data_IF_425917175207
#
_entry.id   IF_425917175207
#
_cell.length_a   1.000
_cell.length_b   1.000
_cell.length_c   1.000
_cell.angle_alpha   90.00
_cell.angle_beta   90.00
_cell.angle_gamma   90.00
#
_symmetry.space_group_name_H-M   'P 1'
#
loop_
_entity.id
_entity.type
_entity.pdbx_description
1 polymer ?
#
# COMPACT_ATOMS: atom_id res chain seq x y z
N UNK A 1 34.67 31.80 70.64
CA UNK A 1 34.21 30.32 70.87
C UNK A 1 32.80 30.53 70.08
N UNK A 2 31.67 31.64 71.36
CA UNK A 2 30.16 31.17 71.58
C UNK A 2 29.92 31.92 69.81
N UNK A 3 30.61 32.40 68.79
CA UNK A 3 30.09 32.69 67.74
C UNK A 3 30.44 31.70 66.57
N UNK A 4 30.89 30.82 66.55
CA UNK A 4 31.52 29.36 66.01
C UNK A 4 30.12 28.40 66.35
N UNK A 5 29.62 28.48 67.36
CA UNK A 5 28.61 27.46 68.26
C UNK A 5 27.20 27.90 67.23
N UNK A 6 27.38 29.30 67.53
CA UNK A 6 26.15 29.82 66.87
C UNK A 6 25.72 29.28 65.01
N UNK A 7 26.83 29.36 64.52
CA UNK A 7 26.96 29.68 63.15
C UNK A 7 27.02 28.20 62.82
N UNK A 8 27.21 27.45 63.56
CA UNK A 8 27.36 25.43 63.41
C UNK A 8 25.90 25.28 63.85
N UNK A 9 24.98 25.66 64.33
CA UNK A 9 23.71 25.20 65.10
C UNK A 9 22.67 25.82 63.86
N UNK A 10 23.11 27.12 63.37
CA UNK A 10 22.53 27.41 61.72
C UNK A 10 22.54 26.82 60.97
N UNK A 11 23.78 25.98 60.39
CA UNK A 11 24.14 25.13 59.27
C UNK A 11 23.41 24.18 59.42
N UNK A 12 23.77 23.59 60.97
CA UNK A 12 22.93 21.97 61.51
C UNK A 12 21.83 22.27 60.76
N UNK A 13 20.91 23.30 61.43
CA UNK A 13 19.07 23.54 60.95
C UNK A 13 19.39 23.84 59.12
N UNK A 14 19.93 24.44 58.20
CA UNK A 14 20.18 24.33 57.15
C UNK A 14 19.91 22.79 56.30
N UNK A 15 20.82 22.14 56.95
CA UNK A 15 21.03 20.83 56.50
C UNK A 15 19.61 20.14 56.58
N UNK A 16 19.23 19.57 58.00
CA UNK A 16 18.01 19.08 58.38
C UNK A 16 16.82 19.90 57.66
N UNK A 17 16.45 21.13 57.08
CA UNK A 17 16.06 21.62 56.28
C UNK A 17 15.74 21.14 54.84
N UNK A 18 17.30 21.58 54.26
CA UNK A 18 17.31 20.63 53.17
C UNK A 18 17.28 19.16 52.33
N UNK A 19 17.40 18.34 53.74
CA UNK A 19 17.33 16.77 53.51
C UNK A 19 15.32 16.44 53.40
N UNK A 20 14.96 17.29 54.53
CA UNK A 20 13.36 17.48 53.92
C UNK A 20 12.97 17.88 53.10
N UNK A 21 12.74 18.74 52.41
CA UNK A 21 13.01 19.67 51.30
C UNK A 21 13.70 18.30 49.98
N UNK A 22 15.38 17.36 49.98
CA UNK A 22 15.50 16.65 49.06
C UNK A 22 14.17 14.85 49.10
N UNK A 23 13.94 14.97 50.19
CA UNK A 23 13.00 13.70 50.69
C UNK A 23 11.36 14.10 50.07
N UNK A 24 11.01 14.96 50.20
CA UNK A 24 9.74 15.65 49.54
C UNK A 24 9.79 15.42 48.22
N UNK A 25 11.17 16.05 47.24
CA UNK A 25 11.14 16.08 45.89
C UNK A 25 11.23 14.63 45.61
N UNK A 26 11.94 13.69 46.08
CA UNK A 26 12.64 12.18 45.60
C UNK A 26 11.01 11.70 45.46
N UNK A 27 9.61 12.08 46.49
CA UNK A 27 8.43 11.36 46.87
C UNK A 27 7.56 12.00 45.81
N UNK A 28 7.85 13.66 45.03
CA UNK A 28 7.16 14.33 43.94
C UNK A 28 7.85 13.91 42.49
N UNK A 29 9.28 13.04 42.45
CA UNK A 29 10.19 12.77 41.20
C UNK A 29 9.26 10.62 41.05
N UNK A 30 9.02 10.51 42.12
CA UNK A 30 8.11 8.96 42.21
C UNK A 30 6.69 9.09 41.49
N UNK A 31 6.10 10.25 42.45
CA UNK A 31 4.64 10.23 42.02
C UNK A 31 4.68 10.22 40.41
N UNK A 32 5.48 11.47 40.00
CA UNK A 32 5.36 11.86 38.24
C UNK A 32 5.78 10.74 37.74
N UNK A 33 6.74 9.80 37.81
CA UNK A 33 6.93 9.13 36.99
C UNK A 33 6.08 7.85 36.78
N UNK A 34 5.46 7.55 37.98
CA UNK A 34 4.33 6.59 37.80
C UNK A 34 3.12 7.13 36.84
N UNK A 35 2.74 8.11 36.92
CA UNK A 35 2.25 9.28 36.03
C UNK A 35 2.50 8.93 34.37
N UNK A 36 3.49 9.51 34.25
CA UNK A 36 4.01 9.15 33.02
C UNK A 36 4.28 7.89 32.59
N UNK A 37 4.06 6.62 33.32
CA UNK A 37 3.59 5.43 32.96
C UNK A 37 2.26 5.07 32.98
N UNK A 38 1.42 5.34 33.11
CA UNK A 38 -0.20 5.82 33.65
C UNK A 38 -0.41 6.33 31.91
N UNK A 39 -0.22 7.43 31.62
CA UNK A 39 -0.07 8.51 30.34
C UNK A 39 0.18 7.58 29.04
N UNK A 40 1.42 7.29 29.09
CA UNK A 40 1.80 6.46 27.96
C UNK A 40 1.27 5.18 27.88
N UNK A 41 0.78 4.01 28.71
CA UNK A 41 -0.21 3.18 28.97
C UNK A 41 -1.64 3.71 28.03
N UNK A 42 -2.89 5.12 28.63
CA UNK A 42 -3.32 5.57 28.26
C UNK A 42 -3.48 6.23 27.08
N UNK A 43 -2.30 6.44 26.06
CA UNK A 43 -2.07 6.83 24.97
C UNK A 43 -2.02 5.34 23.90
N UNK A 44 -1.41 4.67 24.17
CA UNK A 44 -1.21 3.25 23.49
C UNK A 44 -2.46 2.91 23.18
N UNK A 45 -3.40 2.56 24.46
CA UNK A 45 -4.73 2.80 24.37
C UNK A 45 -5.99 3.46 23.81
N UNK A 46 -5.73 4.39 23.50
CA UNK A 46 -6.25 5.68 22.16
C UNK A 46 -5.98 5.68 21.22
N UNK A 47 -4.69 5.07 20.67
CA UNK A 47 -4.10 4.94 19.92
C UNK A 47 -4.31 3.38 18.92
N UNK A 48 -4.20 2.26 19.66
CA UNK A 48 -4.90 1.22 19.46
C UNK A 48 -5.94 1.10 19.43
N UNK A 49 -7.45 2.23 20.09
CA UNK A 49 -8.85 2.29 19.71
C UNK A 49 -9.21 3.01 18.69
N UNK A 50 -7.83 3.96 18.58
CA UNK A 50 -7.88 4.80 16.82
C UNK A 50 -7.77 3.79 15.72
N UNK A 51 -6.84 2.48 16.00
CA UNK A 51 -6.67 1.85 14.98
C UNK A 51 -7.77 0.80 14.77
N UNK A 52 -8.27 0.05 16.14
CA UNK A 52 -9.68 -0.72 15.57
C UNK A 52 -10.60 0.13 14.48
N UNK A 53 -10.84 1.70 14.82
CA UNK A 53 -11.63 2.45 14.43
C UNK A 53 -11.22 2.78 12.77
N UNK A 54 -9.78 2.86 12.56
CA UNK A 54 -9.32 2.69 10.92
C UNK A 54 -9.22 1.47 10.28
N UNK A 55 -8.99 0.43 10.90
CA UNK A 55 -9.38 -0.97 10.63
C UNK A 55 -10.40 -1.70 10.27
N UNK A 56 -11.69 -1.13 11.06
CA UNK A 56 -13.16 -1.25 10.76
C UNK A 56 -13.79 -1.00 9.41
N UNK A 57 -12.92 0.76 8.80
CA UNK A 57 -13.41 1.19 8.07
C UNK A 57 -12.80 1.01 6.80
N UNK A 58 -11.67 0.32 6.74
CA UNK A 58 -10.94 -0.14 5.41
C UNK A 58 -11.45 -1.90 5.04
N UNK A 59 -11.88 -2.47 5.80
CA UNK A 59 -12.75 -3.32 5.63
C UNK A 59 -13.79 -3.32 4.58
N UNK A 60 -14.11 -2.41 4.20
CA UNK A 60 -15.17 -1.53 3.07
C UNK A 60 -14.00 -1.27 1.46
N UNK A 61 -12.45 -1.50 1.82
CA UNK A 61 -12.02 -1.73 0.61
C UNK A 61 -11.68 -2.71 -0.49
N UNK A 62 -11.96 -4.02 0.04
CA UNK A 62 -11.92 -5.28 -0.87
C UNK A 62 -13.06 -5.29 -2.01
N UNK A 63 -13.79 -4.12 -1.64
CA UNK A 63 -15.22 -3.62 -2.94
C UNK A 63 -14.58 -2.95 -4.34
N UNK A 64 -13.28 -2.36 -3.79
CA UNK A 64 -12.89 -1.44 -4.54
C UNK A 64 -12.46 -1.92 -6.48
N UNK A 65 -12.16 -3.09 -6.74
CA UNK A 65 -11.77 -3.78 -7.91
C UNK A 65 -12.54 -3.31 -8.88
N UNK A 66 -13.83 -2.89 -8.82
CA UNK A 66 -15.02 -2.29 -9.15
C UNK A 66 -15.58 -1.05 -9.20
N UNK A 67 -14.82 0.47 -9.25
CA UNK A 67 -15.42 1.32 -9.00
C UNK A 67 -16.55 2.17 -9.76
N UNK A 68 -17.14 1.21 -10.70
CA UNK A 68 -17.96 1.76 -11.59
C UNK A 68 -19.73 1.10 -11.38
N UNK A 69 -19.32 0.42 -9.79
CA UNK A 69 -20.61 -0.29 -9.69
C UNK A 69 -20.82 0.35 -7.82
N UNK A 70 -19.47 1.48 -7.57
CA UNK A 70 -20.20 1.91 -5.63
C UNK A 70 -21.14 3.20 -6.06
N UNK A 71 -22.08 3.21 -5.59
CA UNK A 71 -23.05 4.47 -5.33
C UNK A 71 -22.30 5.22 -4.70
N UNK A 72 -22.73 6.84 -5.76
CA UNK A 72 -22.01 7.68 -5.44
C UNK A 72 -21.90 8.56 -3.98
N UNK A 73 -22.99 7.77 -3.33
CA UNK A 73 -22.73 8.49 -1.89
C UNK A 73 -21.87 7.62 -0.78
N UNK A 74 -21.39 6.61 -1.25
CA UNK A 74 -20.47 5.35 -0.82
C UNK A 74 -19.13 6.21 -0.92
N UNK A 75 -18.85 6.37 -1.73
CA UNK A 75 -17.33 7.06 -2.67
C UNK A 75 -17.26 8.89 -1.89
N UNK A 76 -18.33 9.39 -1.58
CA UNK A 76 -18.19 10.41 -1.07
C UNK A 76 -17.55 9.95 0.25
N UNK A 77 -18.58 9.10 1.51
CA UNK A 77 -18.12 8.68 2.34
C UNK A 77 -16.62 8.07 2.40
N UNK A 78 -16.25 7.43 1.65
CA UNK A 78 -14.65 6.86 1.70
C UNK A 78 -13.94 7.99 1.37
N UNK A 79 -13.34 9.18 0.35
CA UNK A 79 -13.20 10.16 0.04
C UNK A 79 -12.84 10.35 1.65
N UNK A 80 -14.37 11.14 2.08
CA UNK A 80 -14.20 11.66 3.50
C UNK A 80 -13.49 10.86 5.03
N UNK A 81 -13.13 9.60 5.18
CA UNK A 81 -12.62 8.45 5.59
C UNK A 81 -11.01 8.92 5.27
N UNK A 82 -10.74 8.72 3.75
CA UNK A 82 -9.30 8.88 3.78
C UNK A 82 -8.64 10.42 3.90
N UNK A 83 -9.80 11.87 3.94
CA UNK A 83 -9.17 12.70 4.08
C UNK A 83 -8.98 12.66 6.13
N UNK A 84 -9.69 12.21 6.67
CA UNK A 84 -9.87 12.26 8.20
C UNK A 84 -8.57 11.23 8.28
N UNK A 85 -8.25 10.40 8.02
CA UNK A 85 -7.15 9.68 8.56
C UNK A 85 -5.70 10.52 7.81
N UNK A 86 -5.79 10.83 6.64
CA UNK A 86 -4.55 11.84 6.37
C UNK A 86 -4.35 13.20 7.48
N UNK A 87 -5.54 13.72 7.87
CA UNK A 87 -5.43 14.67 8.78
C UNK A 87 -4.52 14.70 10.16
N UNK A 88 -5.49 13.09 10.50
CA UNK A 88 -5.42 12.41 11.75
C UNK A 88 -3.84 12.12 11.50
N UNK A 89 -3.04 11.38 10.52
CA UNK A 89 -1.51 11.09 10.67
C UNK A 89 -0.82 12.15 11.35
N UNK A 90 -1.14 13.51 9.84
CA UNK A 90 -0.74 14.57 10.28
C UNK A 90 -0.42 15.30 10.97
N UNK A 91 -1.51 15.22 11.73
CA UNK A 91 -1.58 15.88 13.01
C UNK A 91 -1.15 14.88 14.21
N UNK A 92 0.04 13.76 14.29
CA UNK A 92 0.68 13.26 14.66
C UNK A 92 1.65 13.63 15.06
N UNK A 93 2.33 14.00 16.25
CA UNK A 93 3.31 13.91 16.78
C UNK A 93 4.57 13.86 16.16
N UNK A 94 4.80 11.83 15.67
CA UNK A 94 5.91 11.16 15.00
C UNK A 94 4.93 10.32 14.22
N UNK A 95 4.32 11.12 12.91
CA UNK A 95 3.76 10.35 12.26
C UNK A 95 4.22 8.55 11.56
N UNK A 96 5.63 8.80 11.49
CA UNK A 96 6.42 7.23 11.33
C UNK A 96 6.11 6.63 12.46
N UNK A 97 6.45 6.75 13.49
CA UNK A 97 6.46 5.86 14.11
C UNK A 97 5.10 5.41 14.58
N UNK A 98 4.24 6.08 14.74
CA UNK A 98 2.73 5.56 14.43
C UNK A 98 2.23 4.65 13.11
N UNK A 99 2.56 4.86 12.00
CA UNK A 99 2.57 3.61 11.55
C UNK A 99 3.08 2.74 11.20
N UNK A 100 4.37 2.66 11.60
CA UNK A 100 5.25 1.61 12.23
C UNK A 100 4.84 0.18 13.33
N UNK A 101 4.52 1.50 14.45
CA UNK A 101 3.65 0.70 16.00
C UNK A 101 2.10 -0.05 14.94
N UNK A 102 1.46 0.35 14.54
CA UNK A 102 0.33 -0.36 13.95
C UNK A 102 0.88 -1.70 13.49
N UNK A 103 2.03 -1.52 12.22
CA UNK A 103 2.26 -2.14 11.05
C UNK A 103 3.08 -3.70 11.95
N UNK A 104 3.77 -3.36 13.22
CA UNK A 104 4.27 -4.55 14.22
C UNK A 104 3.26 -4.99 14.97
N UNK A 105 2.09 -4.58 15.52
CA UNK A 105 0.92 -4.33 16.17
C UNK A 105 -0.41 -4.45 16.04
N UNK A 106 -0.46 -5.35 14.98
CA UNK A 106 -2.08 -5.33 14.13
C UNK A 106 -3.11 -6.02 15.53
N UNK A 107 -4.21 -5.03 15.19
CA UNK A 107 -5.18 -4.86 15.70
C UNK A 107 -5.91 -6.27 16.72
N UNK A 108 -6.08 -7.13 15.50
CA UNK A 108 -6.66 -8.12 15.01
C UNK A 108 -5.88 -9.33 15.30
N UNK A 109 -5.76 -10.23 17.01
CA UNK A 109 -4.54 -11.48 16.87
C UNK A 109 -4.75 -12.45 16.89
N UNK A 110 -6.00 -12.68 15.66
CA UNK A 110 -6.32 -13.54 15.14
C UNK A 110 -5.80 -13.94 13.29
N UNK A 111 -5.38 -12.45 12.87
CA UNK A 111 -4.65 -12.30 12.06
C UNK A 111 -3.31 -13.20 12.18
N UNK A 112 -3.00 -13.67 13.21
CA UNK A 112 -1.59 -13.93 13.43
C UNK A 112 -1.63 -15.37 13.55
N UNK A 113 -1.32 -15.96 11.73
CA UNK A 113 -1.10 -17.33 11.81
C UNK A 113 0.59 -17.60 11.97
N UNK A 114 0.40 -18.17 13.34
CA UNK A 114 1.62 -18.86 13.57
C UNK A 114 2.70 -17.84 14.52
N UNK A 115 3.87 -17.90 14.22
CA UNK A 115 5.00 -17.70 15.22
C UNK A 115 5.37 -15.89 14.80
N UNK A 116 4.42 -15.04 15.73
CA UNK A 116 4.69 -13.39 15.32
C UNK A 116 4.91 -12.92 14.15
N UNK A 117 4.30 -13.87 12.86
CA UNK A 117 4.61 -13.31 11.64
C UNK A 117 3.50 -11.83 10.99
N UNK A 118 3.95 -10.72 10.90
CA UNK A 118 4.11 -9.72 10.56
C UNK A 118 2.87 -9.68 9.09
N UNK A 119 1.94 -10.00 8.74
CA UNK A 119 1.14 -9.43 7.75
C UNK A 119 1.05 -7.69 7.32
N UNK A 120 1.71 -7.89 6.08
CA UNK A 120 1.05 -6.34 5.60
C UNK A 120 -0.52 -6.99 4.73
N UNK A 121 -1.43 -6.09 4.97
CA UNK A 121 -2.51 -6.24 4.57
C UNK A 121 -2.73 -4.95 3.38
N UNK A 122 -3.94 -4.22 2.87
CA UNK A 122 -5.05 -3.34 1.96
C UNK A 122 -4.33 -2.25 3.18
N UNK A 123 -4.78 -2.45 4.75
CA UNK A 123 -5.02 -1.30 5.85
C UNK A 123 -3.42 -0.97 5.33
N UNK A 124 -2.76 -1.49 6.13
CA UNK A 124 -0.98 -1.04 6.09
C UNK A 124 -0.48 -0.43 4.75
N UNK A 125 -0.56 -1.23 3.71
CA UNK A 125 -0.82 -0.27 2.35
C UNK A 125 -1.18 0.98 2.55
N UNK A 126 -2.54 1.11 2.49
CA UNK A 126 -3.01 2.56 2.95
C UNK A 126 -2.46 3.35 3.90
N UNK A 127 -1.69 3.11 4.63
CA UNK A 127 -1.17 3.79 6.02
C UNK A 127 0.34 4.62 5.55
N UNK A 128 0.94 3.46 5.12
CA UNK A 128 2.56 3.90 3.84
C UNK A 128 2.05 4.77 2.81
N UNK A 129 1.18 4.73 1.99
CA UNK A 129 0.90 5.30 0.90
C UNK A 129 0.62 7.08 1.98
N UNK A 130 -0.14 7.69 2.67
CA UNK A 130 -0.72 8.45 3.39
C UNK A 130 0.91 9.42 4.25
N UNK A 131 1.57 8.12 4.54
CA UNK A 131 3.00 8.23 4.89
C UNK A 131 3.67 9.41 3.77
N UNK A 132 3.77 8.40 2.63
CA UNK A 132 4.21 8.50 1.70
C UNK A 132 3.92 10.71 0.65
N UNK A 133 2.63 10.41 1.03
CA UNK A 133 2.13 11.68 0.70
C UNK A 133 2.82 12.70 1.72
N UNK A 134 2.44 12.98 2.90
CA UNK A 134 2.68 13.41 3.91
C UNK A 134 4.35 13.52 3.86
N UNK A 135 5.32 12.56 3.99
CA UNK A 135 6.68 12.84 3.52
C UNK A 135 7.26 13.18 4.63
N UNK A 136 7.01 12.99 5.86
CA UNK A 136 7.65 13.41 6.94
C UNK A 136 9.05 12.99 7.33
N UNK A 137 10.00 14.13 8.22
CA UNK A 137 11.25 13.56 8.67
C UNK A 137 11.25 12.22 9.35
N UNK A 138 11.95 11.67 9.02
CA UNK A 138 12.36 10.41 9.55
C UNK A 138 13.72 10.41 11.22
N UNK A 139 12.80 10.34 11.95
CA UNK A 139 14.21 9.89 13.18
C UNK A 139 14.83 8.93 13.47
N UNK A 140 16.32 8.94 13.18
CA UNK A 140 17.04 7.59 13.41
C UNK A 140 16.43 6.76 14.13
N UNK A 141 15.77 6.63 15.03
CA UNK A 141 16.08 5.37 16.32
C UNK A 141 14.69 4.76 15.39
N UNK A 142 13.66 5.45 14.88
CA UNK A 142 12.29 4.90 14.04
C UNK A 142 12.69 4.62 12.30
N UNK A 143 14.10 4.95 12.21
CA UNK A 143 14.61 4.22 11.17
C UNK A 143 15.17 3.19 11.26
N UNK A 144 15.77 2.62 12.29
CA UNK A 144 16.32 1.70 12.92
C UNK A 144 15.22 0.49 13.32
N UNK A 145 14.04 0.58 13.59
CA UNK A 145 13.20 0.05 13.71
C UNK A 145 12.59 -0.16 12.15
N UNK A 146 12.20 0.67 11.56
CA UNK A 146 11.92 0.15 10.58
C UNK A 146 12.40 -0.34 9.30
N UNK A 147 14.11 -0.81 9.68
CA UNK A 147 15.03 -1.96 9.11
C UNK A 147 14.92 -2.86 9.74
N UNK A 148 14.53 -3.04 11.05
CA UNK A 148 14.11 -4.33 11.53
C UNK A 148 13.14 -5.12 10.82
N UNK A 149 12.19 -4.33 10.85
CA UNK A 149 10.83 -4.79 9.85
C UNK A 149 10.66 -5.02 8.75
N UNK A 150 11.57 -4.48 7.57
CA UNK A 150 11.88 -4.74 6.58
C UNK A 150 12.94 -5.73 6.35
N UNK A 151 13.85 -6.12 7.24
CA UNK A 151 14.37 -7.24 7.39
C UNK A 151 13.55 -8.60 7.35
N UNK A 152 12.65 -8.73 8.66
CA UNK A 152 11.78 -9.55 8.97
C UNK A 152 10.59 -9.81 7.85
N UNK A 153 10.21 -9.10 7.05
CA UNK A 153 9.26 -9.02 5.72
C UNK A 153 10.31 -9.60 4.97
N UNK A 154 11.39 -9.14 4.42
CA UNK A 154 12.55 -9.99 3.06
C UNK A 154 12.37 -11.49 3.14
N UNK A 155 12.60 -11.68 5.00
CA UNK A 155 13.03 -13.10 5.06
C UNK A 155 11.50 -13.95 5.14
N UNK A 156 10.23 -12.89 5.13
CA UNK A 156 8.79 -13.99 4.60
C UNK A 156 8.73 -13.94 3.20
N UNK A 157 9.26 -12.78 2.37
CA UNK A 157 8.89 -12.95 1.05
C UNK A 157 9.60 -14.32 0.50
N UNK A 158 10.93 -14.27 0.79
CA UNK A 158 11.66 -15.85 0.19
C UNK A 158 10.45 -16.64 0.22
N UNK A 159 9.42 -17.02 1.28
CA UNK A 159 8.94 -18.18 1.29
C UNK A 159 7.49 -17.99 1.01
N UNK A 160 7.06 -16.62 0.52
CA UNK A 160 5.70 -16.02 -0.27
C UNK A 160 5.96 -15.16 -1.25
N UNK A 161 6.65 -15.49 -2.41
CA UNK A 161 7.39 -14.33 -3.37
C UNK A 161 6.08 -13.88 -4.23
N UNK A 162 4.80 -14.58 -4.19
CA UNK A 162 3.56 -14.50 -5.09
C UNK A 162 2.81 -13.51 -4.24
N UNK A 163 2.98 -12.94 -3.15
CA UNK A 163 1.94 -12.19 -2.85
C UNK A 163 2.26 -10.79 -2.89
N UNK A 164 1.64 -10.17 -3.93
CA UNK A 164 1.82 -8.68 -4.62
C UNK A 164 1.45 -7.21 -3.23
N UNK A 165 0.67 -7.72 -2.78
CA UNK A 165 0.61 -6.75 -1.67
C UNK A 165 1.66 -6.82 -0.34
N UNK A 166 2.23 -7.78 -0.22
CA UNK A 166 3.47 -7.48 0.66
C UNK A 166 5.14 -6.91 -0.36
N UNK A 167 5.00 -7.41 -1.00
CA UNK A 167 5.74 -7.03 -2.02
C UNK A 167 6.03 -5.31 -2.30
N UNK A 168 4.48 -4.45 -2.31
CA UNK A 168 4.25 -3.48 -2.57
C UNK A 168 3.98 -2.56 -1.20
N UNK A 169 4.02 -3.51 0.08
CA UNK A 169 4.32 -2.60 1.66
C UNK A 169 5.42 -2.79 1.89
N UNK A 170 6.22 -3.46 1.29
CA UNK A 170 7.66 -3.63 1.48
C UNK A 170 8.14 -2.62 0.50
N UNK A 171 8.18 -2.37 -0.31
CA UNK A 171 8.41 -1.79 -1.52
C UNK A 171 8.29 -0.01 -0.68
N UNK A 172 7.00 0.42 -0.02
CA UNK A 172 6.59 1.05 0.38
C UNK A 172 7.11 1.61 1.57
N UNK A 173 7.48 0.21 2.48
CA UNK A 173 8.45 0.80 3.92
C UNK A 173 9.97 0.71 3.30
N UNK A 174 10.47 0.39 2.07
CA UNK A 174 12.13 1.25 2.08
C UNK A 174 11.82 2.30 1.41
N UNK A 175 10.73 2.76 1.18
CA UNK A 175 11.01 4.53 0.16
C UNK A 175 10.65 5.25 1.52
N UNK A 176 9.31 5.35 2.26
CA UNK A 176 8.90 6.02 3.10
C UNK A 176 9.98 6.36 4.19
N UNK A 177 10.41 5.17 4.82
CA UNK A 177 11.80 5.25 5.78
C UNK A 177 13.56 5.45 5.02
N UNK A 178 13.19 5.80 3.75
CA UNK A 178 14.61 5.59 3.19
C UNK A 178 15.68 4.89 3.55
N UNK A 179 15.56 3.43 3.17
CA UNK A 179 15.57 2.33 3.98
C UNK A 179 16.34 1.78 2.35
N UNK A 180 15.69 2.13 0.69
CA UNK A 180 16.38 1.45 -0.43
C UNK A 180 18.17 0.77 -0.24
N UNK A 181 18.87 2.16 0.27
CA UNK A 181 20.64 2.09 -0.29
C UNK A 181 21.16 0.58 0.86
N UNK A 182 20.20 0.01 1.22
CA UNK A 182 20.60 -0.85 2.35
C UNK A 182 20.30 -2.28 2.03
N UNK A 183 20.05 -2.26 0.27
CA UNK A 183 19.33 -3.17 -0.33
C UNK A 183 19.84 -3.62 -1.42
N UNK A 184 19.99 -4.61 -2.26
CA UNK A 184 20.46 -5.18 -3.48
C UNK A 184 19.56 -4.40 -4.40
N UNK A 185 20.23 -3.77 -5.13
CA UNK A 185 19.43 -2.70 -6.15
C UNK A 185 18.43 -3.56 -7.28
N UNK A 186 19.13 -4.55 -8.15
CA UNK A 186 18.83 -5.22 -8.68
C UNK A 186 17.67 -5.92 -8.12
N UNK A 187 17.81 -7.00 -7.02
CA UNK A 187 16.36 -7.57 -5.91
C UNK A 187 15.58 -6.69 -6.12
N UNK A 188 15.71 -5.15 -5.30
CA UNK A 188 14.74 -4.37 -5.39
C UNK A 188 14.10 -4.04 -6.34
N UNK A 189 14.59 -3.83 -7.80
CA UNK A 189 13.98 -3.92 -9.05
C UNK A 189 13.37 -4.91 -9.21
N UNK A 190 13.62 -5.74 -9.49
CA UNK A 190 12.80 -7.09 -9.39
C UNK A 190 11.73 -7.13 -8.67
N UNK A 191 11.78 -6.93 -7.39
CA UNK A 191 10.45 -6.57 -6.82
C UNK A 191 9.48 -5.69 -7.22
N UNK A 192 9.88 -4.46 -8.02
CA UNK A 192 9.37 -3.18 -8.54
C UNK A 192 8.43 -3.73 -9.81
N UNK A 193 8.99 -4.91 -10.38
CA UNK A 193 8.45 -5.67 -11.68
C UNK A 193 7.42 -6.58 -11.65
N UNK A 194 7.01 -6.75 -9.86
CA UNK A 194 6.46 -7.94 -9.52
C UNK A 194 5.09 -6.89 -9.32
N UNK A 195 5.28 -5.70 -8.81
CA UNK A 195 3.99 -4.93 -8.19
C UNK A 195 3.67 -3.83 -9.38
N UNK A 196 4.68 -3.84 -10.69
CA UNK A 196 4.46 -2.54 -11.48
C UNK A 196 3.08 -2.15 -12.26
N UNK A 197 2.39 -3.13 -11.93
CA UNK A 197 0.67 -3.00 -11.98
C UNK A 197 -0.07 -1.70 -11.06
N UNK A 198 0.43 -1.10 -10.02
CA UNK A 198 0.26 -0.80 -8.94
C UNK A 198 0.55 0.48 -9.25
N UNK A 199 -0.18 1.89 -9.09
CA UNK A 199 0.07 2.93 -9.44
C UNK A 199 0.78 3.88 -9.01
N UNK A 200 0.93 3.77 -7.69
CA UNK A 200 1.95 4.11 -6.47
C UNK A 200 3.10 3.67 -6.79
N UNK A 201 3.68 2.48 -7.10
CA UNK A 201 4.52 2.26 -7.76
C UNK A 201 5.48 3.31 -8.94
N UNK A 202 4.68 3.55 -9.68
CA UNK A 202 5.41 4.40 -10.97
C UNK A 202 5.72 5.70 -10.20
N UNK A 203 5.11 6.10 -8.82
CA UNK A 203 5.29 7.28 -8.62
C UNK A 203 6.47 7.25 -7.74
N UNK A 204 6.57 6.20 -6.64
CA UNK A 204 7.90 5.84 -5.92
C UNK A 204 9.32 5.07 -6.85
N UNK A 205 9.10 5.05 -7.76
CA UNK A 205 10.22 4.46 -8.91
C UNK A 205 10.98 6.13 -8.65
N UNK A 206 10.83 6.73 -9.27
CA UNK A 206 12.29 8.34 -8.77
C UNK A 206 12.71 8.49 -7.45
N UNK A 207 11.71 8.40 -6.24
CA UNK A 207 11.38 8.54 -4.82
C UNK A 207 12.29 7.08 -4.10
N UNK A 208 12.62 6.32 -4.81
CA UNK A 208 13.36 5.07 -4.69
C UNK A 208 14.99 5.32 -4.98
N UNK A 209 15.18 6.50 -5.97
CA UNK A 209 16.60 6.45 -6.29
C UNK A 209 16.98 6.02 -7.69
N UNK A 210 15.83 5.51 -8.48
CA UNK A 210 16.34 4.77 -9.74
C UNK A 210 15.65 5.36 -11.08
N UNK A 211 15.87 6.87 -10.50
CA UNK A 211 15.70 7.62 -11.83
C UNK A 211 16.39 7.45 -13.36
N UNK A 212 17.64 7.26 -13.05
CA UNK A 212 18.01 6.65 -14.07
C UNK A 212 17.93 5.72 -14.92
N UNK A 213 17.54 4.33 -14.05
CA UNK A 213 17.05 3.01 -14.71
C UNK A 213 15.87 2.78 -15.31
N UNK A 214 15.02 4.34 -15.63
CA UNK A 214 13.80 3.74 -15.83
C UNK A 214 13.51 3.45 -17.22
N UNK A 215 14.76 4.09 -18.48
CA UNK A 215 14.48 3.35 -19.26
C UNK A 215 15.01 1.99 -19.75
N UNK A 216 16.09 1.61 -19.38
CA UNK A 216 15.98 0.32 -19.35
C UNK A 216 14.74 -0.91 -18.69
N UNK A 217 14.63 -0.28 -17.24
CA UNK A 217 13.39 -0.95 -16.89
C UNK A 217 12.22 -1.07 -17.82
N UNK A 218 11.68 -0.07 -18.18
CA UNK A 218 10.85 0.05 -19.19
C UNK A 218 10.79 -0.65 -20.62
N UNK A 219 12.19 -0.95 -20.97
CA UNK A 219 12.42 -1.79 -21.79
C UNK A 219 11.99 -3.52 -21.85
N UNK A 220 12.58 -3.54 -20.38
CA UNK A 220 12.18 -5.00 -19.45
C UNK A 220 10.61 -5.16 -19.39
N UNK A 221 10.30 -4.09 -19.36
CA UNK A 221 8.57 -4.78 -19.37
C UNK A 221 7.99 -4.91 -20.58
N UNK A 222 8.57 -4.25 -21.55
CA UNK A 222 7.96 -4.64 -23.28
C UNK A 222 8.66 -6.17 -23.45
N UNK A 223 10.02 -6.38 -23.34
CA UNK A 223 10.13 -8.04 -23.70
C UNK A 223 9.56 -8.39 -22.80
N UNK A 224 9.00 -8.42 -21.60
CA UNK A 224 8.75 -9.49 -21.00
C UNK A 224 6.48 -9.31 -21.62
N UNK A 225 6.17 -8.34 -22.10
CA UNK A 225 4.73 -8.41 -22.46
C UNK A 225 3.70 -7.72 -21.58
N UNK A 226 4.46 -7.05 -20.60
CA UNK A 226 4.36 -6.29 -19.38
C UNK A 226 3.45 -4.60 -19.94
N UNK A 227 2.73 -4.59 -21.33
CA UNK A 227 2.35 -3.34 -22.17
C UNK A 227 1.71 -2.41 -21.67
N UNK A 228 0.93 -2.70 -20.03
CA UNK A 228 -0.06 -1.69 -19.80
C UNK A 228 1.27 -1.24 -18.80
N UNK A 229 1.94 -1.62 -18.05
CA UNK A 229 2.46 -1.57 -16.95
C UNK A 229 3.74 -0.41 -17.73
N UNK A 230 4.79 -0.57 -18.93
CA UNK A 230 5.66 0.09 -19.50
C UNK A 230 4.83 1.28 -20.11
N UNK A 231 3.84 1.22 -20.35
CA UNK A 231 3.09 2.45 -21.01
C UNK A 231 2.86 3.51 -19.67
N UNK A 232 1.95 3.00 -18.35
CA UNK A 232 2.03 3.89 -17.40
C UNK A 232 3.59 5.03 -16.79
N UNK A 233 4.56 4.16 -16.65
CA UNK A 233 6.00 4.51 -16.96
C UNK A 233 6.25 5.19 -17.78
N UNK A 234 6.12 5.37 -19.00
CA UNK A 234 6.52 5.43 -20.47
C UNK A 234 5.66 7.13 -20.28
N UNK A 235 4.37 7.52 -19.68
CA UNK A 235 3.18 8.20 -19.63
C UNK A 235 3.85 9.00 -18.33
N UNK A 236 4.02 8.55 -17.47
CA UNK A 236 4.57 9.28 -16.08
C UNK A 236 5.74 10.11 -16.20
N UNK A 237 6.84 9.28 -17.22
CA UNK A 237 8.37 10.05 -17.32
C UNK A 237 8.58 10.57 -18.84
N UNK A 238 7.94 11.08 -19.13
CA UNK A 238 8.04 11.32 -20.29
C UNK A 238 8.71 10.78 -21.99
N UNK A 239 8.50 9.46 -21.51
CA UNK A 239 9.82 8.27 -22.38
C UNK A 239 9.73 8.27 -23.81
N UNK A 240 8.02 8.88 -24.16
CA UNK A 240 7.82 8.84 -25.42
C UNK A 240 8.78 8.66 -26.42
N UNK A 241 9.11 7.93 -27.21
CA UNK A 241 9.90 8.28 -28.64
C UNK A 241 9.61 7.35 -29.37
N UNK A 242 9.87 7.34 -30.97
CA UNK A 242 9.67 6.66 -32.08
C UNK A 242 9.23 4.87 -31.65
N UNK A 243 10.17 4.61 -30.99
CA UNK A 243 10.17 2.71 -30.37
C UNK A 243 9.38 2.56 -29.06
N UNK A 244 8.63 3.83 -28.28
CA UNK A 244 8.24 3.47 -27.35
C UNK A 244 6.77 3.98 -27.16
N UNK A 245 6.42 4.10 -28.56
CA UNK A 245 5.00 4.85 -28.67
C UNK A 245 3.76 4.00 -27.89
N UNK A 246 2.94 4.65 -26.73
CA UNK A 246 2.00 4.18 -25.95
C UNK A 246 0.69 3.56 -26.50
N UNK A 247 0.75 4.21 -27.62
CA UNK A 247 -1.00 3.32 -28.38
C UNK A 247 -0.18 2.14 -29.10
N UNK A 248 0.99 2.25 -29.63
CA UNK A 248 1.23 1.26 -30.33
C UNK A 248 1.35 -0.31 -29.73
N UNK A 249 2.29 -0.15 -28.19
CA UNK A 249 2.18 -0.62 -27.14
C UNK A 249 1.01 -1.29 -26.63
N UNK A 250 -0.18 -0.28 -26.54
CA UNK A 250 -1.14 -1.21 -26.72
C UNK A 250 -1.99 -1.86 -26.96
N UNK A 251 -1.96 -0.81 -28.57
CA UNK A 251 -2.69 -2.15 -29.77
C UNK A 251 -2.00 -3.60 -29.84
N UNK A 252 -0.69 -3.29 -29.85
CA UNK A 252 0.20 -4.31 -29.39
C UNK A 252 -0.30 -5.93 -28.41
N UNK A 253 -1.34 -5.37 -27.16
CA UNK A 253 -1.85 -5.90 -26.27
C UNK A 253 -2.63 -6.29 -26.27
N UNK A 254 -3.73 -5.71 -26.93
CA UNK A 254 -4.96 -6.09 -27.39
C UNK A 254 -4.81 -7.03 -28.18
N UNK A 255 -4.13 -6.57 -29.18
CA UNK A 255 -4.12 -7.99 -30.32
C UNK A 255 -3.54 -9.38 -29.59
N UNK A 256 -2.56 -9.57 -28.66
CA UNK A 256 -2.28 -10.39 -28.15
C UNK A 256 -3.19 -11.21 -27.22
N UNK A 257 -4.27 -10.57 -26.59
CA UNK A 257 -5.03 -10.59 -26.05
C UNK A 257 -6.78 -11.27 -27.23
N UNK A 258 -6.79 -10.72 -27.91
CA UNK A 258 -7.61 -11.48 -28.84
C UNK A 258 -7.43 -12.66 -29.05
N UNK A 259 -5.90 -13.09 -29.55
CA UNK A 259 -5.67 -14.33 -30.13
C UNK A 259 -5.59 -15.28 -29.10
N UNK A 260 -5.17 -15.50 -27.29
CA UNK A 260 -5.34 -16.24 -26.94
C UNK A 260 -6.81 -16.35 -26.52
N UNK A 261 -8.16 -15.71 -26.64
CA UNK A 261 -9.11 -16.15 -26.19
C UNK A 261 -9.53 -17.05 -27.83
N UNK A 262 -9.25 -16.43 -28.52
CA UNK A 262 -9.53 -17.00 -30.09
C UNK A 262 -8.73 -18.70 -30.30
N UNK A 263 -8.03 -18.99 -29.97
CA UNK A 263 -7.13 -20.42 -29.55
C UNK A 263 -7.66 -21.33 -28.16
N UNK A 264 -8.54 -21.24 -28.20
CA UNK A 264 -9.04 -21.97 -26.49
C UNK A 264 -10.18 -23.07 -27.45
N UNK A 265 -10.11 -24.38 -27.54
CA UNK A 265 -10.33 -25.46 -27.82
C UNK A 265 -11.72 -26.01 -27.35
N UNK A 266 -11.82 -25.28 -25.97
CA UNK A 266 -12.91 -26.31 -25.31
C UNK A 266 -14.25 -25.50 -24.23
N UNK A 267 -15.67 -25.19 -24.19
CA UNK A 267 -16.50 -24.43 -23.81
C UNK A 267 -16.24 -23.64 -22.88
N UNK A 268 -15.69 -25.16 -21.66
CA UNK A 268 -15.92 -23.80 -19.80
C UNK A 268 -14.20 -22.70 -20.18
N UNK A 269 -13.36 -23.72 -21.10
CA UNK A 269 -11.97 -22.77 -21.10
C UNK A 269 -12.36 -21.84 -22.28
N UNK A 270 -13.55 -21.43 -22.68
CA UNK A 270 -13.82 -20.62 -23.51
C UNK A 270 -14.61 -19.39 -22.92
N UNK A 271 -14.95 -19.49 -21.92
CA UNK A 271 -15.67 -18.77 -21.14
C UNK A 271 -14.99 -17.73 -20.31
N UNK A 272 -13.82 -18.14 -20.09
CA UNK A 272 -12.97 -17.92 -18.83
C UNK A 272 -12.25 -17.36 -19.51
N UNK A 273 -11.46 -17.53 -21.10
CA UNK A 273 -10.48 -16.87 -21.54
C UNK A 273 -11.13 -15.75 -21.93
N UNK A 274 -12.34 -15.67 -22.30
CA UNK A 274 -13.40 -14.31 -22.80
C UNK A 274 -13.43 -13.88 -21.86
N UNK A 275 -13.52 -13.62 -20.11
CA UNK A 275 -13.83 -13.10 -19.20
C UNK A 275 -12.38 -12.63 -19.14
N UNK A 276 -11.28 -13.09 -19.02
CA UNK A 276 -9.68 -12.71 -19.15
C UNK A 276 -9.72 -11.29 -20.56
N UNK A 277 -10.33 -11.94 -21.70
CA UNK A 277 -10.12 -10.80 -22.81
C UNK A 277 -10.95 -9.78 -22.36
N UNK A 278 -11.96 -10.17 -22.19
CA UNK A 278 -13.17 -8.55 -20.91
C UNK A 278 -12.09 -8.28 -20.01
N UNK A 279 -11.31 -8.35 -18.87
CA UNK A 279 -10.43 -7.77 -17.94
C UNK A 279 -9.43 -6.82 -18.77
N UNK A 280 -8.78 -7.53 -19.66
CA UNK A 280 -7.66 -7.01 -20.57
C UNK A 280 -7.45 -6.03 -21.12
N UNK A 281 -8.79 -5.97 -21.75
CA UNK A 281 -9.51 -4.64 -22.46
C UNK A 281 -9.87 -3.55 -21.58
N UNK A 282 -10.24 -3.36 -20.61
CA UNK A 282 -10.56 -2.75 -19.59
C UNK A 282 -9.87 -2.36 -18.92
N UNK A 283 -8.60 -2.90 -18.73
CA UNK A 283 -7.36 -2.44 -18.21
C UNK A 283 -6.74 -1.64 -19.05
N UNK A 284 -6.89 -1.83 -20.84
CA UNK A 284 -6.19 -0.84 -21.60
C UNK A 284 -6.65 0.57 -21.36
N UNK A 285 -8.56 0.35 -21.32
CA UNK A 285 -9.19 1.71 -21.22
C UNK A 285 -8.68 2.37 -20.16
N UNK A 286 -8.88 1.61 -18.70
CA UNK A 286 -8.38 2.40 -17.84
C UNK A 286 -6.64 3.20 -17.81
N UNK A 287 -5.60 2.00 -18.41
CA UNK A 287 -4.54 2.64 -18.44
C UNK A 287 -4.59 4.10 -19.56
N UNK A 288 -5.28 3.97 -20.75
CA UNK A 288 -5.48 5.23 -21.77
C UNK A 288 -6.34 6.53 -20.54
N UNK A 289 -7.22 6.25 -20.21
CA UNK A 289 -7.91 7.55 -19.25
C UNK A 289 -6.92 8.18 -18.31
N UNK A 290 -6.03 6.91 -17.27
CA UNK A 290 -5.14 7.10 -16.42
C UNK A 290 -4.29 8.37 -16.73
N UNK A 291 -3.94 7.82 -18.02
CA UNK A 291 -2.65 8.91 -18.57
C UNK A 291 -2.96 9.66 -19.22
N UNK A 292 -4.24 9.82 -20.06
CA UNK A 292 -4.76 10.79 -20.44
C UNK A 292 -4.07 10.65 -22.15
N UNK A 293 -4.51 9.17 -22.84
CA UNK A 293 -4.04 9.61 -23.83
C UNK A 293 -5.25 9.79 -24.86
N UNK A 294 -4.50 10.34 -25.78
CA UNK A 294 -5.91 10.92 -26.78
C UNK A 294 -5.29 9.58 -28.28
N UNK A 295 -6.61 8.44 -27.79
CA UNK A 295 -7.12 7.44 -29.05
C UNK A 295 -7.99 7.32 -29.19
N UNK A 296 -8.94 7.99 -29.16
CA UNK A 296 -10.79 7.68 -29.53
C UNK A 296 -10.78 6.50 -30.45
N UNK A 297 -9.93 5.96 -31.74
CA UNK A 297 -10.40 4.96 -32.60
C UNK A 297 -10.11 3.85 -31.82
N UNK A 298 -8.70 3.82 -30.62
CA UNK A 298 -8.56 2.55 -30.04
C UNK A 298 -9.52 2.17 -28.68
N UNK A 299 -10.09 3.26 -28.38
CA UNK A 299 -11.09 3.19 -27.65
C UNK A 299 -12.24 2.60 -27.80
N UNK A 300 -12.58 3.26 -28.90
CA UNK A 300 -14.07 2.63 -29.93
C UNK A 300 -14.11 1.11 -30.40
N UNK A 301 -12.65 0.72 -30.63
CA UNK A 301 -12.38 -0.67 -31.43
C UNK A 301 -12.83 -1.59 -30.04
N UNK A 302 -12.09 -1.19 -28.87
CA UNK A 302 -11.65 -1.74 -27.58
C UNK A 302 -13.16 -1.78 -26.74
N UNK A 303 -14.27 -1.18 -27.04
CA UNK A 303 -15.73 -0.82 -26.98
C UNK A 303 -16.11 -2.02 -27.67
N UNK A 304 -16.16 -1.72 -28.77
CA UNK A 304 -16.97 -2.41 -29.68
C UNK A 304 -16.55 -3.99 -29.29
N UNK A 305 -15.52 -4.55 -29.20
CA UNK A 305 -15.11 -5.67 -29.27
C UNK A 305 -15.95 -6.43 -27.87
N UNK A 306 -15.70 -5.57 -26.43
CA UNK A 306 -15.95 -6.16 -25.38
C UNK A 306 -17.53 -6.29 -25.35
N UNK A 307 -18.27 -5.32 -26.04
CA UNK A 307 -19.64 -5.35 -26.87
C UNK A 307 -20.39 -6.83 -27.28
N UNK A 308 -19.32 -7.41 -28.15
CA UNK A 308 -19.51 -8.23 -28.97
C UNK A 308 -19.35 -9.33 -28.19
N UNK A 309 -17.92 -9.73 -27.01
CA UNK A 309 -18.36 -10.38 -26.20
C UNK A 309 -18.94 -11.09 -25.04
N UNK A 310 -19.22 -9.63 -24.90
CA UNK A 310 -20.60 -9.62 -23.88
C UNK A 310 -21.77 -10.20 -24.77
N UNK A 311 -22.06 -10.25 -25.67
CA UNK A 311 -23.27 -10.46 -26.48
C UNK A 311 -23.18 -12.40 -26.92
N UNK A 312 -21.76 -12.50 -26.89
CA UNK A 312 -21.52 -14.17 -27.14
C UNK A 312 -22.16 -15.03 -26.11
N UNK A 313 -21.51 -14.06 -24.89
CA UNK A 313 -21.90 -14.80 -23.63
C UNK A 313 -23.62 -15.52 -23.11
N UNK A 314 -24.08 -13.88 -23.75
CA UNK A 314 -25.30 -13.71 -23.16
C UNK A 314 -26.52 -14.80 -24.21
N UNK A 315 -25.63 -14.84 -25.22
CA UNK A 315 -25.98 -16.10 -26.62
C UNK A 315 -25.78 -17.71 -25.55
N UNK A 316 -24.49 -17.98 -25.51
CA UNK A 316 -24.58 -19.19 -24.71
C UNK A 316 -25.27 -19.78 -23.82
N UNK A 317 -25.79 -18.94 -22.74
CA UNK A 317 -26.37 -18.71 -22.01
C UNK A 317 -28.08 -19.69 -22.41
N UNK A 318 -28.53 -18.71 -22.88
CA UNK A 318 -29.99 -18.86 -23.63
C UNK A 318 -30.03 -20.49 -24.42
N UNK A 319 -28.78 -20.65 -24.89
CA UNK A 319 -28.60 -21.96 -25.87
C UNK A 319 -28.82 -23.50 -24.99
N UNK A 320 -27.91 -23.28 -23.21
CA UNK A 320 -28.21 -24.07 -22.61
C UNK A 320 -28.92 -24.37 -21.68
N UNK A 321 -30.23 -23.68 -21.36
CA UNK A 321 -31.23 -23.54 -20.73
C UNK A 321 -32.35 -24.01 -21.60
N UNK A 322 -32.35 -24.54 -22.69
CA UNK A 322 -33.71 -24.96 -23.68
C UNK A 322 -33.45 -26.48 -23.19
N UNK A 323 -34.38 -27.09 -22.63
CA UNK A 323 -34.90 -28.54 -22.36
C UNK A 323 -35.01 -29.02 -23.60
N UNK A 324 -34.49 -29.83 -23.87
CA UNK A 324 -33.97 -30.98 -25.06
C UNK A 324 -35.70 -31.89 -25.32
N UNK A 325 -36.59 -30.54 -26.20
CA UNK A 325 -37.63 -31.02 -26.40
C UNK A 325 -37.59 -32.13 -27.77
N UNK A 326 -37.06 -33.55 -27.30
CA UNK A 326 -37.42 -34.61 -28.16
C UNK A 326 -37.79 -35.69 -27.59
N UNK A 327 -38.39 -35.93 -27.53
CA UNK A 327 -39.77 -37.47 -27.70
C UNK A 327 -40.92 -37.24 -27.90
N UNK A 328 -41.91 -37.06 -28.75
CA UNK A 328 -42.99 -37.90 -28.96
C UNK A 328 -43.35 -37.87 -30.26
N UNK A 329 -43.20 -38.96 -31.38
CA UNK A 329 -43.67 -39.53 -32.46
C UNK A 329 -44.33 -40.51 -32.14
#
# INVERSE_FOLDING_TARGET
MKDFDSKKKQVEGQIKELESKEKHLEGRVKELTSKVEEFEGQVKEVESQKYIDLHNQLEMEDLLHHPQFLPSERADELELIHYDILVNLQGSSDPPSVVLDIIKNPIDPESREGDNAIIIDGTHIFLLEQLMRISPHIKPHVREEAMKLALDLKAKMRASAENSLMVLGFLLLLSNYGLVSSFDEDEVLKLIEIVAQHKQVVEMFRNLGFADKIPAFVQNLIKKKQHIEAVRFICAYELADKENQPIDLLREYVQNAKLISESSANYEVKDKAIDQEIANLRAVLECISDNKLESEDLCNEIQGRIFELNMHKASSIYTASRPSCNNLK
#
